data_IF_539750942730
#
_entry.id   IF_539750942730
#
_cell.length_a   1.000
_cell.length_b   1.000
_cell.length_c   1.000
_cell.angle_alpha   90.00
_cell.angle_beta   90.00
_cell.angle_gamma   90.00
#
_symmetry.space_group_name_H-M   'P 1'
#
loop_
_entity.id
_entity.type
_entity.pdbx_description
1 polymer ?
#
# COMPACT_ATOMS: atom_id res chain seq x y z
N UNK A 1 27.29 22.52 -5.86
CA UNK A 1 27.31 21.71 -4.80
C UNK A 1 26.94 21.91 -3.10
N UNK A 2 25.91 22.76 -2.94
CA UNK A 2 24.73 23.08 -1.86
C UNK A 2 24.62 22.04 -1.31
N UNK A 3 24.83 20.97 -0.20
CA UNK A 3 24.16 20.09 0.29
C UNK A 3 23.14 20.98 1.52
N UNK A 4 21.51 20.73 1.16
CA UNK A 4 20.82 20.26 2.19
C UNK A 4 21.24 20.65 3.16
N UNK A 5 21.05 21.29 4.70
CA UNK A 5 21.33 21.58 6.15
C UNK A 5 20.53 20.20 6.60
N UNK A 6 21.14 19.03 6.63
CA UNK A 6 20.32 18.16 7.91
C UNK A 6 19.76 18.48 9.43
N UNK A 7 19.07 17.94 9.28
CA UNK A 7 18.21 18.85 10.75
C UNK A 7 19.25 17.84 11.76
N UNK A 8 20.21 18.67 12.77
CA UNK A 8 21.11 18.16 13.30
C UNK A 8 19.93 18.00 14.64
N UNK A 9 20.01 17.41 15.94
CA UNK A 9 18.98 16.68 16.31
C UNK A 9 19.19 17.97 17.82
N UNK A 10 17.92 18.24 17.85
CA UNK A 10 17.77 19.37 19.34
C UNK A 10 17.59 18.34 20.70
N UNK A 11 18.37 18.89 21.51
CA UNK A 11 18.63 17.42 22.81
C UNK A 11 18.22 18.60 24.08
N UNK A 12 17.44 18.48 24.55
CA UNK A 12 17.29 19.00 26.40
C UNK A 12 17.93 18.37 27.60
N UNK A 13 18.89 19.41 28.40
CA UNK A 13 19.64 18.69 29.18
C UNK A 13 18.87 19.32 30.81
N UNK A 14 18.27 18.12 31.39
CA UNK A 14 17.73 18.54 32.72
C UNK A 14 18.66 18.28 33.67
N UNK A 15 19.47 19.44 34.46
CA UNK A 15 19.80 19.34 35.49
C UNK A 15 20.15 20.14 36.36
N UNK A 16 20.01 19.88 38.23
CA UNK A 16 20.29 21.33 39.05
C UNK A 16 21.63 21.78 38.71
N UNK A 17 22.55 20.86 38.43
CA UNK A 17 24.23 21.92 38.98
C UNK A 17 24.69 22.43 37.57
N UNK A 18 24.38 23.54 37.82
CA UNK A 18 24.50 24.64 36.65
C UNK A 18 26.18 24.33 35.68
N UNK A 19 27.35 23.61 36.44
CA UNK A 19 28.33 23.53 36.23
C UNK A 19 28.05 22.22 34.55
N UNK A 20 27.22 21.26 35.25
CA UNK A 20 26.76 19.70 34.28
C UNK A 20 26.16 20.75 32.92
N UNK A 21 25.52 20.69 33.29
CA UNK A 21 24.54 21.80 31.94
C UNK A 21 25.83 22.50 31.15
N UNK A 22 26.74 23.15 31.52
CA UNK A 22 27.36 23.85 31.22
C UNK A 22 28.92 23.06 30.22
N UNK A 23 29.00 22.11 30.89
CA UNK A 23 29.99 21.31 30.35
C UNK A 23 29.03 20.48 29.35
N UNK A 24 27.86 19.89 29.17
CA UNK A 24 27.32 19.05 28.47
C UNK A 24 27.11 19.64 27.40
N UNK A 25 26.00 21.22 27.54
CA UNK A 25 26.06 22.08 26.28
C UNK A 25 27.14 21.84 25.44
N UNK A 26 28.67 22.41 26.20
CA UNK A 26 29.81 23.05 25.13
C UNK A 26 29.78 21.52 24.53
N UNK A 27 30.13 20.86 25.09
CA UNK A 27 30.40 19.15 24.15
C UNK A 27 29.39 18.90 23.27
N UNK A 28 27.94 19.01 23.28
CA UNK A 28 27.04 18.69 22.33
C UNK A 28 26.90 19.89 20.91
N UNK A 29 26.84 21.13 21.33
CA UNK A 29 27.10 22.26 20.43
C UNK A 29 28.42 21.98 19.68
N UNK A 30 29.55 22.12 20.25
CA UNK A 30 30.53 21.52 19.48
C UNK A 30 30.56 20.55 18.16
N UNK A 31 29.78 19.51 18.31
CA UNK A 31 29.30 18.45 17.28
C UNK A 31 28.16 19.28 16.57
N UNK A 32 28.02 20.63 16.50
CA UNK A 32 26.71 21.01 15.74
C UNK A 32 25.12 20.58 16.22
N UNK A 33 25.23 19.81 17.81
CA UNK A 33 23.66 19.75 18.04
C UNK A 33 22.60 21.48 18.87
N UNK A 34 21.63 21.55 18.68
CA UNK A 34 20.62 22.41 19.17
C UNK A 34 20.59 21.80 20.52
N UNK A 35 21.24 22.94 21.67
CA UNK A 35 20.84 22.18 23.10
C UNK A 35 20.19 23.29 23.67
N UNK A 36 19.17 22.93 24.27
CA UNK A 36 18.07 23.84 25.53
C UNK A 36 18.76 23.42 26.67
N UNK A 37 18.62 23.85 27.67
CA UNK A 37 18.87 23.76 29.61
C UNK A 37 17.89 24.00 29.79
N UNK A 38 17.66 22.76 31.43
CA UNK A 38 16.58 23.69 32.23
C UNK A 38 17.51 23.07 33.61
N UNK A 39 17.24 24.13 34.76
CA UNK A 39 17.78 23.99 36.01
C UNK A 39 16.92 22.95 37.11
N UNK A 40 15.61 22.63 36.14
CA UNK A 40 14.37 22.38 37.34
C UNK A 40 13.26 21.48 36.47
N UNK A 41 12.51 21.00 36.97
CA UNK A 41 11.54 19.99 36.17
C UNK A 41 10.33 20.95 35.71
N UNK A 42 9.94 22.34 36.10
CA UNK A 42 9.18 23.33 35.63
C UNK A 42 9.40 24.08 34.81
N UNK A 43 11.00 24.51 34.81
CA UNK A 43 11.34 24.98 33.39
C UNK A 43 11.54 24.31 32.30
N UNK A 44 11.69 22.42 32.40
CA UNK A 44 11.80 21.84 31.48
C UNK A 44 10.29 21.44 30.52
N UNK A 45 9.27 21.97 31.70
CA UNK A 45 7.97 21.35 31.07
C UNK A 45 7.65 22.78 30.45
N UNK A 46 7.96 24.15 30.81
CA UNK A 46 7.51 25.40 29.83
C UNK A 46 8.62 25.39 28.91
N UNK A 47 10.05 24.70 28.77
CA UNK A 47 10.63 24.41 27.27
C UNK A 47 10.07 23.15 26.29
N UNK A 48 9.66 22.48 26.76
CA UNK A 48 8.64 20.98 26.22
C UNK A 48 7.41 21.83 25.38
N UNK A 49 6.55 22.70 25.65
CA UNK A 49 5.68 23.02 25.79
C UNK A 49 5.91 24.31 24.53
N UNK A 50 6.81 24.70 24.36
CA UNK A 50 7.35 25.69 23.31
C UNK A 50 8.34 25.34 22.25
N UNK A 51 9.12 24.45 22.52
CA UNK A 51 9.99 23.73 21.38
C UNK A 51 9.65 22.31 21.33
N UNK A 52 10.12 21.22 20.31
CA UNK A 52 10.08 20.13 19.88
C UNK A 52 11.40 19.61 20.67
N UNK A 53 11.93 18.68 21.06
CA UNK A 53 13.13 17.84 21.25
C UNK A 53 12.81 16.17 21.05
N UNK A 54 14.19 16.11 21.09
CA UNK A 54 14.11 14.50 20.07
C UNK A 54 15.44 13.85 21.21
N UNK A 55 15.70 14.13 21.73
CA UNK A 55 16.26 13.65 23.08
C UNK A 55 17.07 14.68 23.84
N UNK A 56 16.26 14.10 25.62
CA UNK A 56 16.63 14.35 26.85
C UNK A 56 17.52 13.83 27.82
N UNK A 57 18.69 14.57 28.07
CA UNK A 57 19.31 14.12 29.43
C UNK A 57 18.79 14.53 30.87
N UNK A 58 18.24 13.68 31.39
CA UNK A 58 17.39 13.78 32.81
C UNK A 58 18.50 13.53 33.63
N UNK A 59 18.95 14.45 35.31
CA UNK A 59 19.38 13.61 36.59
C UNK A 59 17.73 12.93 37.09
N UNK A 60 18.48 11.90 38.04
CA UNK A 60 17.34 11.32 38.65
C UNK A 60 17.26 12.08 39.85
N UNK A 61 18.19 12.99 40.69
CA UNK A 61 18.04 14.23 41.68
C UNK A 61 17.80 15.22 40.59
N UNK A 62 16.69 15.98 41.14
CA UNK A 62 16.62 17.58 40.40
C UNK A 62 16.19 18.28 41.74
N UNK A 63 17.35 18.90 42.40
CA UNK A 63 16.58 19.35 43.80
C UNK A 63 15.50 18.64 44.61
N UNK A 64 14.48 18.78 44.47
CA UNK A 64 13.67 18.79 45.49
C UNK A 64 12.60 17.38 44.48
N UNK A 65 12.81 17.82 43.32
CA UNK A 65 12.09 16.67 42.11
C UNK A 65 12.63 15.61 42.04
N UNK A 66 11.92 14.24 41.82
CA UNK A 66 11.97 13.15 41.75
C UNK A 66 12.15 13.22 39.87
N UNK A 67 13.60 12.50 39.16
CA UNK A 67 13.88 12.61 38.01
C UNK A 67 12.51 11.40 37.38
N UNK A 68 12.21 10.25 37.58
CA UNK A 68 11.54 9.48 37.48
C UNK A 68 9.76 10.12 37.30
N UNK A 69 9.42 10.67 38.13
CA UNK A 69 8.22 11.28 38.10
C UNK A 69 8.39 12.57 36.73
N UNK A 70 9.29 13.16 36.91
CA UNK A 70 9.74 14.11 35.12
C UNK A 70 9.68 13.04 33.79
N UNK A 71 10.49 11.97 34.52
CA UNK A 71 10.17 10.98 33.33
C UNK A 71 9.14 10.48 32.61
N UNK A 72 8.35 10.04 33.86
CA UNK A 72 6.75 9.73 33.46
C UNK A 72 5.91 11.09 33.07
N UNK A 73 6.43 12.08 32.90
CA UNK A 73 5.49 12.91 32.52
C UNK A 73 5.63 13.36 31.39
N UNK A 74 7.41 13.45 30.84
CA UNK A 74 8.01 13.77 29.79
C UNK A 74 7.30 12.86 28.36
N UNK A 75 7.34 11.49 28.98
CA UNK A 75 6.62 10.52 28.47
C UNK A 75 5.38 10.16 27.49
N UNK A 76 4.42 11.18 28.76
CA UNK A 76 3.32 11.24 28.00
C UNK A 76 2.72 13.06 27.48
N UNK A 77 3.98 13.80 27.12
CA UNK A 77 3.46 14.71 26.51
C UNK A 77 4.57 14.74 25.36
N UNK A 78 5.68 14.33 25.42
CA UNK A 78 6.48 14.23 24.06
C UNK A 78 6.93 12.56 23.85
N UNK A 79 6.11 11.60 23.66
CA UNK A 79 6.14 10.37 23.42
C UNK A 79 7.59 9.99 22.43
N UNK A 80 7.70 10.88 21.36
CA UNK A 80 8.68 10.58 20.39
C UNK A 80 10.27 10.96 20.53
N UNK A 81 10.29 11.58 21.73
CA UNK A 81 11.29 12.08 22.81
C UNK A 81 12.25 10.89 23.27
N UNK A 82 13.36 10.75 23.04
CA UNK A 82 13.95 9.63 23.51
C UNK A 82 14.55 10.47 25.39
N UNK A 83 14.50 9.86 26.04
CA UNK A 83 15.09 10.06 27.43
C UNK A 83 16.19 9.45 28.12
N UNK A 84 17.40 10.14 27.90
CA UNK A 84 18.24 9.10 28.86
C UNK A 84 18.22 9.87 30.38
N UNK A 85 18.39 8.87 31.29
CA UNK A 85 18.53 9.22 32.64
C UNK A 85 20.27 9.39 33.04
N UNK A 86 20.81 10.47 33.57
CA UNK A 86 22.01 10.98 34.19
C UNK A 86 21.63 10.87 35.48
N UNK A 87 22.85 9.96 36.24
CA UNK A 87 23.04 9.79 38.55
C UNK A 87 24.46 9.36 37.68
N UNK A 88 24.45 9.71 39.62
CA UNK A 88 25.97 9.42 40.47
C UNK A 88 25.98 8.04 40.51
N UNK A 89 26.87 7.51 40.82
CA UNK A 89 27.42 6.35 41.02
C UNK A 89 26.75 5.34 41.73
N UNK A 90 26.18 5.64 42.55
CA UNK A 90 25.08 5.02 44.02
C UNK A 90 24.21 4.47 43.46
N UNK A 91 23.09 4.23 42.64
CA UNK A 91 22.20 4.20 41.93
C UNK A 91 22.59 2.88 41.33
N UNK A 92 23.00 1.58 41.04
CA UNK A 92 22.75 0.62 40.26
C UNK A 92 21.61 -0.15 39.93
N UNK A 93 20.41 -0.22 41.30
CA UNK A 93 19.31 -0.43 41.20
C UNK A 93 18.14 0.91 40.61
N UNK A 94 18.63 1.89 40.70
CA UNK A 94 17.26 2.68 40.01
C UNK A 94 17.91 2.93 38.89
N UNK A 95 18.86 2.37 38.31
CA UNK A 95 19.29 2.47 36.89
C UNK A 95 18.21 1.51 36.32
N UNK A 96 18.15 0.46 37.08
CA UNK A 96 17.06 -0.74 36.48
C UNK A 96 15.92 -0.45 36.94
N UNK A 97 15.65 0.49 37.75
CA UNK A 97 13.96 1.60 37.66
C UNK A 97 13.69 2.38 36.71
N UNK A 98 14.63 2.81 36.13
CA UNK A 98 15.06 4.06 35.05
C UNK A 98 14.53 3.48 33.79
N UNK A 99 15.37 2.02 33.77
CA UNK A 99 14.58 1.40 32.22
C UNK A 99 12.99 1.16 32.58
N UNK A 100 13.12 0.09 33.53
CA UNK A 100 11.79 0.18 33.39
C UNK A 100 10.49 0.80 33.25
N UNK A 101 10.43 1.96 33.88
CA UNK A 101 9.76 3.51 34.00
C UNK A 101 9.98 3.87 32.18
N UNK A 102 10.80 3.45 31.40
CA UNK A 102 10.99 3.93 30.43
C UNK A 102 12.20 4.68 29.75
N UNK A 103 12.55 5.09 30.38
CA UNK A 103 14.29 5.21 29.95
C UNK A 103 14.81 4.79 28.73
N UNK A 104 15.14 5.47 27.71
CA UNK A 104 16.03 4.81 26.83
C UNK A 104 17.13 4.40 26.74
N UNK A 105 17.94 4.63 27.83
CA UNK A 105 19.67 4.72 28.38
C UNK A 105 19.65 5.16 29.27
N UNK A 106 20.89 4.87 29.99
CA UNK A 106 21.31 5.23 30.94
C UNK A 106 22.75 5.94 31.22
N UNK A 107 23.35 6.99 32.01
CA UNK A 107 24.84 7.64 32.06
C UNK A 107 24.76 7.77 33.43
N UNK A 108 26.54 7.68 33.59
CA UNK A 108 26.92 7.34 35.17
C UNK A 108 27.57 9.02 35.20
N UNK A 109 27.36 9.83 36.16
CA UNK A 109 28.14 10.91 36.48
C UNK A 109 29.79 10.28 37.51
N UNK A 110 30.15 10.92 37.34
CA UNK A 110 31.04 11.67 36.09
C UNK A 110 31.13 10.62 34.90
N UNK A 111 30.73 11.10 33.59
CA UNK A 111 30.69 10.95 32.37
C UNK A 111 31.60 10.86 31.73
N UNK A 112 32.73 10.54 30.55
CA UNK A 112 33.51 11.61 29.64
C UNK A 112 32.90 12.30 28.32
N UNK A 113 33.60 13.36 27.82
CA UNK A 113 32.95 14.07 26.86
C UNK A 113 32.48 12.33 25.55
N UNK A 114 33.41 12.01 25.63
CA UNK A 114 33.29 10.39 24.25
C UNK A 114 31.92 10.00 24.47
N UNK A 115 31.66 9.37 25.90
CA UNK A 115 30.39 8.54 26.24
C UNK A 115 29.26 9.34 26.21
N UNK A 116 29.11 11.23 26.33
CA UNK A 116 27.52 11.59 26.66
C UNK A 116 27.76 11.55 24.83
N UNK A 117 28.46 12.31 23.84
CA UNK A 117 28.63 11.55 22.31
C UNK A 117 28.19 10.33 21.62
N UNK A 118 28.55 9.43 22.23
CA UNK A 118 28.41 7.96 22.06
C UNK A 118 26.95 7.83 21.84
N UNK A 119 26.56 8.18 23.62
CA UNK A 119 25.06 7.79 24.26
C UNK A 119 24.06 8.56 23.26
N UNK A 120 24.14 10.31 22.64
CA UNK A 120 23.49 11.13 22.02
C UNK A 120 23.54 10.20 21.07
N UNK A 121 24.66 10.25 20.01
CA UNK A 121 24.35 9.63 18.30
C UNK A 121 23.38 8.05 18.42
N UNK A 122 23.73 6.99 19.17
CA UNK A 122 23.02 6.01 19.49
C UNK A 122 21.60 6.33 19.15
N UNK A 123 21.08 7.58 20.34
CA UNK A 123 19.49 7.45 20.72
C UNK A 123 19.04 8.32 19.22
N UNK A 124 19.67 9.52 19.05
CA UNK A 124 19.75 10.29 17.64
C UNK A 124 19.18 8.76 16.66
N UNK A 125 20.36 8.28 16.32
CA UNK A 125 20.05 7.52 15.03
C UNK A 125 18.74 6.32 15.53
N UNK A 126 18.41 5.87 16.58
CA UNK A 126 17.53 5.36 16.75
C UNK A 126 16.04 5.59 16.84
N UNK A 127 16.31 6.91 16.96
CA UNK A 127 14.57 8.26 16.63
C UNK A 127 14.88 8.21 15.12
N UNK A 128 15.63 8.08 14.62
CA UNK A 128 15.58 9.03 13.45
C UNK A 128 15.02 7.33 12.17
N UNK A 129 15.41 6.08 12.75
CA UNK A 129 14.96 5.07 12.22
C UNK A 129 13.51 4.77 12.69
N UNK A 130 12.79 5.13 14.18
CA UNK A 130 11.45 5.11 14.65
C UNK A 130 11.16 5.47 14.09
N UNK A 131 10.97 7.24 13.41
CA UNK A 131 10.43 8.19 12.67
C UNK A 131 10.38 7.93 11.50
N UNK A 132 11.12 7.08 10.81
CA UNK A 132 11.17 6.86 9.16
C UNK A 132 10.11 5.45 9.63
N UNK A 133 10.62 4.47 10.27
CA UNK A 133 10.09 3.57 10.74
C UNK A 133 8.14 3.88 10.51
N UNK A 134 7.45 5.04 11.37
CA UNK A 134 6.56 5.62 12.18
C UNK A 134 6.19 6.45 10.44
N UNK A 135 6.80 6.93 9.64
CA UNK A 135 6.36 7.87 8.56
C UNK A 135 6.17 6.84 7.51
N UNK A 136 6.96 5.65 7.22
CA UNK A 136 6.44 4.48 6.42
C UNK A 136 4.97 3.99 6.87
N UNK A 137 5.02 3.64 8.17
CA UNK A 137 4.03 2.87 8.56
C UNK A 137 2.92 3.88 8.51
N UNK A 138 3.09 5.21 8.40
CA UNK A 138 2.08 5.98 8.56
C UNK A 138 1.36 6.65 7.21
N UNK A 139 2.28 6.32 6.04
CA UNK A 139 2.06 5.83 4.28
C UNK A 139 1.22 4.98 4.56
N UNK A 140 1.36 3.83 5.35
CA UNK A 140 0.22 2.40 5.41
C UNK A 140 -0.36 2.47 6.24
N UNK A 141 -0.84 3.40 7.32
CA UNK A 141 -1.74 3.71 8.16
C UNK A 141 -2.29 4.91 8.72
N UNK A 142 -2.56 5.69 6.93
CA UNK A 142 -3.97 6.51 6.88
C UNK A 142 -5.21 5.71 6.17
N UNK A 143 -5.86 5.33 7.20
CA UNK A 143 -7.16 4.85 7.26
C UNK A 143 -7.99 6.02 7.21
N UNK A 144 -8.19 6.35 5.86
CA UNK A 144 -9.53 7.60 5.80
C UNK A 144 -9.64 7.49 4.47
N UNK A 145 -9.25 7.25 3.11
CA UNK A 145 -10.03 7.54 1.34
C UNK A 145 -8.97 6.49 0.75
N UNK A 146 -9.97 5.83 0.24
CA UNK A 146 -9.58 4.59 -0.08
C UNK A 146 -10.81 3.89 -1.12
N UNK A 147 -11.58 3.31 -0.60
CA UNK A 147 -12.98 2.46 -0.99
C UNK A 147 -14.29 2.66 -0.89
N UNK A 148 -14.58 4.36 -0.61
CA UNK A 148 -15.81 5.07 -0.47
C UNK A 148 -15.98 4.74 -2.18
N UNK A 149 -17.78 3.93 -2.08
CA UNK A 149 -17.96 3.91 -3.55
C UNK A 149 -19.59 4.78 -3.28
N UNK A 150 -19.95 4.99 -4.53
CA UNK A 150 -21.19 5.48 -4.67
C UNK A 150 -22.54 4.52 -5.15
N UNK A 151 -21.59 3.57 -6.17
CA UNK A 151 -22.51 2.36 -6.35
C UNK A 151 -22.96 1.58 -5.61
N UNK A 152 -23.97 1.33 -5.39
CA UNK A 152 -24.36 0.41 -4.72
C UNK A 152 -24.22 -1.14 -4.58
N UNK A 153 -23.44 -2.04 -6.18
CA UNK A 153 -23.32 -2.93 -5.93
C UNK A 153 -21.84 -3.01 -5.01
N UNK A 154 -21.03 -2.15 -5.02
CA UNK A 154 -19.41 -1.89 -4.62
C UNK A 154 -19.87 -1.88 -2.45
N UNK A 155 -20.97 -0.87 -2.95
CA UNK A 155 -21.53 -0.92 -1.09
C UNK A 155 -21.57 -2.04 0.14
N UNK A 156 -22.15 -2.79 -1.41
CA UNK A 156 -22.64 -4.47 -0.27
C UNK A 156 -21.60 -5.45 -0.20
N UNK A 157 -20.41 -5.09 -1.58
CA UNK A 157 -19.24 -5.66 -0.92
C UNK A 157 -18.43 -4.91 0.00
N UNK A 158 -18.29 -4.03 -0.04
CA UNK A 158 -17.63 -3.50 0.96
C UNK A 158 -18.60 -3.65 2.70
N UNK A 159 -19.56 -3.70 2.88
CA UNK A 159 -20.46 -3.82 3.40
C UNK A 159 -20.46 -5.68 4.50
N UNK A 160 -20.43 -6.49 3.41
CA UNK A 160 -19.65 -7.72 4.03
C UNK A 160 -18.41 -7.78 4.14
N UNK A 161 -17.73 -7.26 3.38
CA UNK A 161 -16.27 -7.05 3.63
C UNK A 161 -15.77 -6.88 5.39
N UNK A 162 -16.04 -5.66 5.48
CA UNK A 162 -16.53 -5.06 7.05
C UNK A 162 -16.77 -5.67 8.15
N UNK A 163 -17.74 -6.70 7.62
CA UNK A 163 -18.57 -7.71 8.68
C UNK A 163 -17.58 -8.91 8.49
N UNK A 164 -16.63 -9.44 7.74
CA UNK A 164 -16.02 -10.55 7.66
C UNK A 164 -14.42 -10.26 7.89
N UNK A 165 -14.69 -8.92 8.08
CA UNK A 165 -12.87 -8.37 8.36
C UNK A 165 -12.86 -8.54 9.86
N UNK A 166 -13.98 -8.49 10.77
CA UNK A 166 -13.65 -9.33 12.65
C UNK A 166 -13.76 -10.60 12.59
N UNK A 167 -13.61 -11.45 11.59
CA UNK A 167 -13.33 -12.98 11.63
C UNK A 167 -12.12 -13.46 11.18
N UNK A 168 -12.00 -14.48 11.64
CA UNK A 168 -10.20 -15.00 10.96
C UNK A 168 -10.48 -16.38 9.68
N UNK A 169 -12.07 -15.79 9.17
CA UNK A 169 -12.45 -16.54 8.00
C UNK A 169 -11.44 -15.91 6.73
N UNK A 170 -11.05 -17.68 6.02
CA UNK A 170 -9.94 -16.85 4.58
C UNK A 170 -11.17 -16.45 3.90
N UNK A 171 -10.67 -15.30 2.78
CA UNK A 171 -11.68 -14.51 1.98
C UNK A 171 -11.04 -14.54 0.93
N UNK A 172 -12.10 -14.89 -0.08
CA UNK A 172 -11.78 -15.36 -1.74
C UNK A 172 -12.36 -13.85 -2.34
N UNK A 173 -11.23 -12.72 -3.17
CA UNK A 173 -11.14 -11.88 -3.74
C UNK A 173 -11.13 -12.19 -5.15
N UNK A 174 -12.82 -11.91 -5.82
CA UNK A 174 -12.93 -12.03 -7.71
C UNK A 174 -13.15 -11.21 -8.19
N UNK A 175 -12.44 -10.88 -9.28
CA UNK A 175 -12.96 -9.17 -9.99
C UNK A 175 -12.03 -9.10 -10.84
N UNK A 176 -12.24 -8.61 -12.22
CA UNK A 176 -11.41 -8.27 -13.35
C UNK A 176 -9.62 -7.62 -12.76
N UNK A 177 -9.31 -7.64 -13.41
CA UNK A 177 -7.98 -7.37 -13.61
C UNK A 177 -8.04 -5.72 -12.98
N UNK A 178 -7.27 -5.40 -12.36
CA UNK A 178 -7.16 -3.48 -11.68
C UNK A 178 -8.66 -3.14 -11.52
N UNK A 179 -9.34 -3.90 -10.96
CA UNK A 179 -10.52 -3.37 -10.09
C UNK A 179 -10.73 -3.20 -8.66
N UNK A 180 -9.27 -3.30 -8.02
CA UNK A 180 -9.12 -2.93 -6.93
C UNK A 180 -8.90 -4.32 -6.24
N UNK A 181 -8.77 -5.19 -6.02
CA UNK A 181 -8.67 -5.96 -5.24
C UNK A 181 -7.74 -6.30 -3.91
N UNK A 182 -6.68 -6.02 -4.42
CA UNK A 182 -5.36 -5.71 -3.70
C UNK A 182 -5.56 -4.47 -2.61
N UNK A 183 -6.49 -3.51 -2.93
CA UNK A 183 -6.67 -2.55 -2.02
C UNK A 183 -8.24 -2.87 -1.09
N UNK A 184 -8.82 -3.50 -1.48
CA UNK A 184 -9.71 -4.54 -0.81
C UNK A 184 -9.34 -5.23 0.00
N UNK A 185 -8.17 -6.09 0.24
CA UNK A 185 -7.65 -6.96 0.80
C UNK A 185 -7.20 -6.26 2.09
N UNK A 186 -6.07 -5.03 1.74
CA UNK A 186 -5.39 -4.57 2.37
C UNK A 186 -6.48 -3.45 3.39
N UNK A 187 -7.52 -2.92 3.22
CA UNK A 187 -8.59 -2.60 3.67
C UNK A 187 -9.24 -3.63 4.29
N UNK A 188 -9.45 -4.87 4.52
CA UNK A 188 -10.28 -5.71 5.15
C UNK A 188 -9.36 -6.23 6.13
N UNK A 189 -7.61 -6.50 5.77
CA UNK A 189 -6.69 -6.31 7.26
C UNK A 189 -7.00 -5.26 7.82
N UNK A 190 -7.04 -3.75 7.69
CA UNK A 190 -7.08 -2.23 8.39
C UNK A 190 -8.31 -2.62 9.53
N UNK A 191 -9.38 -2.93 8.84
CA UNK A 191 -10.77 -3.44 9.68
C UNK A 191 -10.47 -4.49 10.08
N UNK A 192 -9.40 -5.71 10.31
CA UNK A 192 -9.51 -6.85 11.18
C UNK A 192 -9.11 -6.84 12.81
N UNK A 193 -9.08 -7.56 13.62
CA UNK A 193 -8.45 -7.56 14.81
C UNK A 193 -6.81 -7.81 14.64
N UNK A 194 -6.41 -7.68 13.35
CA UNK A 194 -5.45 -7.73 13.15
C UNK A 194 -4.26 -6.45 12.41
N UNK A 195 -5.09 -5.57 12.10
CA UNK A 195 -4.89 -4.44 11.52
C UNK A 195 -3.61 -3.85 12.55
N UNK A 196 -2.54 -4.23 13.42
CA UNK A 196 -1.84 -3.52 14.12
C UNK A 196 -0.52 -4.64 13.81
N UNK A 197 -0.66 -5.70 13.36
CA UNK A 197 -0.09 -6.89 12.73
C UNK A 197 0.93 -6.21 11.32
N UNK A 198 1.23 -7.50 10.55
CA UNK A 198 1.48 -7.26 9.42
C UNK A 198 0.76 -7.99 8.58
N UNK A 199 0.86 -7.21 7.43
CA UNK A 199 0.18 -7.39 6.41
C UNK A 199 0.63 -7.77 4.72
N UNK A 200 1.37 -9.37 4.58
CA UNK A 200 2.12 -9.48 3.63
C UNK A 200 1.99 -9.55 2.40
N UNK A 201 1.98 -9.31 1.25
CA UNK A 201 1.35 -9.39 0.00
C UNK A 201 2.53 -10.57 -0.63
N UNK A 202 2.09 -11.57 -1.57
CA UNK A 202 2.60 -12.44 -2.15
C UNK A 202 1.87 -12.36 -3.80
N UNK A 203 3.01 -12.21 -5.19
CA UNK A 203 2.27 -11.78 -6.26
C UNK A 203 2.26 -13.13 -6.64
N UNK A 204 1.45 -14.31 -7.65
CA UNK A 204 2.19 -15.03 -8.06
C UNK A 204 2.72 -15.37 -8.83
N UNK A 205 1.86 -14.42 -10.27
CA UNK A 205 2.12 -14.55 -11.51
C UNK A 205 3.48 -14.14 -12.34
N UNK A 206 4.90 -14.37 -11.26
CA UNK A 206 6.20 -14.18 -11.97
C UNK A 206 7.40 -14.98 -11.59
N UNK A 207 6.99 -15.85 -10.87
CA UNK A 207 7.58 -17.17 -10.16
C UNK A 207 8.08 -18.53 -10.57
N UNK A 208 8.95 -18.73 -11.00
CA UNK A 208 9.08 -20.36 -10.99
C UNK A 208 8.63 -20.62 -9.60
N UNK A 209 8.07 -22.41 -9.92
CA UNK A 209 7.58 -22.93 -8.31
C UNK A 209 8.15 -22.90 -7.53
N UNK A 210 9.73 -23.21 -7.75
CA UNK A 210 10.85 -22.95 -6.72
C UNK A 210 11.00 -21.73 -6.30
N UNK A 211 11.10 -20.83 -6.97
CA UNK A 211 11.26 -19.54 -6.66
C UNK A 211 9.93 -19.11 -5.24
N UNK A 212 9.31 -19.56 -6.10
CA UNK A 212 7.39 -19.37 -5.25
C UNK A 212 7.23 -20.29 -3.77
N UNK A 213 7.98 -21.62 -4.18
CA UNK A 213 7.96 -22.02 -2.67
C UNK A 213 8.91 -21.19 -1.67
N UNK A 214 10.36 -20.86 -1.87
CA UNK A 214 11.37 -20.39 -1.83
C UNK A 214 10.83 -18.76 -1.14
N UNK A 215 9.74 -18.38 -1.75
CA UNK A 215 10.00 -16.64 -1.60
C UNK A 215 8.69 -17.28 -0.48
N UNK A 216 6.99 -18.24 -0.25
CA UNK A 216 6.47 -18.08 0.43
C UNK A 216 6.78 -18.56 1.87
N UNK A 217 7.35 -20.12 2.02
CA UNK A 217 7.96 -21.08 3.61
C UNK A 217 9.22 -20.69 3.53
N UNK A 218 10.11 -19.77 2.85
CA UNK A 218 11.79 -19.88 3.03
C UNK A 218 12.12 -20.85 2.58
N UNK A 219 13.63 -20.76 2.57
CA UNK A 219 14.86 -21.60 2.18
C UNK A 219 16.11 -21.92 2.85
N UNK A 220 16.72 -23.16 3.27
CA UNK A 220 18.01 -23.09 3.71
C UNK A 220 18.53 -22.77 2.82
N UNK A 221 19.97 -22.75 3.61
CA UNK A 221 21.36 -22.50 3.51
C UNK A 221 21.39 -23.62 2.10
N UNK A 222 21.63 -23.80 0.55
CA UNK A 222 22.24 -25.05 -0.21
C UNK A 222 20.69 -25.48 -0.50
N UNK A 223 19.53 -25.36 -0.62
CA UNK A 223 18.13 -25.71 -0.75
C UNK A 223 18.22 -25.76 -2.19
N UNK A 224 18.89 -25.05 -3.18
CA UNK A 224 18.93 -25.53 -4.98
C UNK A 224 20.05 -24.37 -4.62
N UNK A 225 20.76 -24.35 -6.07
CA UNK A 225 21.54 -23.93 -7.10
C UNK A 225 21.19 -21.87 -7.04
N UNK A 226 21.83 -21.44 -5.72
CA UNK A 226 22.05 -20.08 -5.64
C UNK A 226 21.63 -19.74 -4.28
N UNK A 227 21.35 -20.65 -3.49
CA UNK A 227 20.61 -20.76 -2.52
C UNK A 227 21.81 -20.69 -1.39
N UNK A 228 22.95 -19.54 -1.39
CA UNK A 228 23.84 -19.28 -0.84
C UNK A 228 23.93 -18.96 1.18
N UNK A 229 22.86 -18.57 1.33
CA UNK A 229 22.04 -17.62 2.72
C UNK A 229 20.70 -18.47 2.89
N UNK A 230 20.28 -18.18 4.22
CA UNK A 230 18.89 -18.89 4.43
C UNK A 230 18.02 -17.75 5.01
N UNK A 231 17.20 -17.73 4.12
CA UNK A 231 15.99 -16.52 3.96
C UNK A 231 14.41 -17.09 4.49
N UNK A 232 13.60 -16.51 5.47
CA UNK A 232 13.05 -16.72 5.87
C UNK A 232 11.87 -16.35 5.51
N UNK A 233 10.58 -16.87 4.62
CA UNK A 233 9.82 -17.07 4.37
C UNK A 233 8.48 -16.05 4.51
N UNK A 234 7.16 -15.62 3.17
CA UNK A 234 6.67 -14.66 4.03
C UNK A 234 5.57 -15.25 4.81
N UNK A 235 5.26 -16.61 4.82
CA UNK A 235 4.20 -17.09 6.33
C UNK A 235 5.03 -16.87 7.21
N UNK A 236 6.43 -16.82 7.39
CA UNK A 236 7.10 -15.96 8.66
C UNK A 236 6.98 -15.01 8.98
N UNK A 237 6.76 -13.93 8.05
CA UNK A 237 6.69 -12.48 8.02
C UNK A 237 5.75 -12.35 8.55
N UNK A 238 4.33 -13.15 7.98
CA UNK A 238 2.97 -12.80 8.16
C UNK A 238 2.43 -13.17 9.68
N UNK A 239 3.38 -13.94 10.28
CA UNK A 239 2.91 -14.52 11.69
C UNK A 239 2.15 -13.97 12.37
N UNK A 240 0.97 -14.07 13.22
CA UNK A 240 0.29 -13.11 13.70
C UNK A 240 -0.50 -12.32 12.86
N UNK A 241 -0.68 -12.14 11.91
CA UNK A 241 -0.82 -11.56 10.95
C UNK A 241 -1.92 -11.62 10.01
N UNK A 242 -1.68 -11.18 8.37
CA UNK A 242 -2.44 -11.43 7.12
C UNK A 242 -1.27 -11.63 6.06
N UNK A 243 -2.23 -12.92 5.40
CA UNK A 243 -1.04 -13.36 3.97
C UNK A 243 -2.09 -13.19 2.91
N UNK A 244 -1.45 -12.45 1.88
CA UNK A 244 -2.84 -11.66 0.77
C UNK A 244 -2.09 -12.32 -0.49
N UNK A 245 -2.56 -13.42 -0.83
CA UNK A 245 -2.23 -13.74 -2.19
C UNK A 245 -3.15 -13.10 -3.44
N UNK A 246 -2.63 -12.49 -4.20
CA UNK A 246 -2.82 -11.85 -5.41
C UNK A 246 -2.28 -13.23 -6.22
N UNK A 247 -3.64 -12.77 -7.42
CA UNK A 247 -3.36 -13.89 -8.64
C UNK A 247 -3.17 -15.45 -8.04
N UNK A 248 -3.95 -15.62 -7.22
CA UNK A 248 -3.95 -17.28 -6.43
C UNK A 248 -4.10 -18.04 -7.94
N UNK A 249 -4.83 -17.77 -8.68
CA UNK A 249 -4.89 -18.56 -10.14
C UNK A 249 -3.78 -19.06 -10.31
N UNK A 250 -3.04 -18.31 -10.72
CA UNK A 250 -1.50 -18.14 -11.18
C UNK A 250 -0.33 -19.13 -10.29
N UNK A 251 -0.77 -19.25 -9.18
CA UNK A 251 -0.34 -20.35 -8.57
C UNK A 251 0.11 -22.28 -8.84
N UNK A 252 1.74 -22.50 -9.02
CA UNK A 252 1.98 -23.68 -9.05
C UNK A 252 0.69 -24.40 -8.68
N UNK A 253 0.58 -25.48 -9.60
CA UNK A 253 0.08 -26.93 -9.34
C UNK A 253 0.32 -27.79 -8.16
N UNK A 254 1.33 -27.61 -8.66
CA UNK A 254 2.65 -28.39 -7.96
C UNK A 254 3.20 -28.15 -6.34
N UNK A 255 2.36 -26.93 -5.90
CA UNK A 255 2.84 -26.44 -4.69
C UNK A 255 1.26 -26.19 -3.83
N UNK A 256 0.19 -26.31 -4.82
CA UNK A 256 -1.41 -26.11 -4.38
C UNK A 256 -1.16 -27.28 -3.03
N UNK A 257 -0.83 -28.59 -3.10
CA UNK A 257 -0.92 -29.28 -1.53
C UNK A 257 -0.20 -28.86 -0.66
N UNK A 258 1.02 -28.25 -0.89
CA UNK A 258 1.60 -27.41 0.34
C UNK A 258 0.83 -26.48 0.81
N UNK A 259 0.67 -25.75 0.03
CA UNK A 259 -0.55 -24.35 0.32
C UNK A 259 -1.54 -25.28 1.23
N UNK A 260 -2.49 -26.26 0.68
CA UNK A 260 -3.39 -26.65 1.37
C UNK A 260 -3.25 -26.97 2.57
N UNK A 261 -2.11 -28.01 2.83
CA UNK A 261 -1.47 -28.27 4.41
C UNK A 261 -1.40 -27.16 5.46
N UNK A 262 -0.47 -26.34 4.98
CA UNK A 262 -0.34 -24.19 5.79
C UNK A 262 -1.85 -23.88 6.19
N UNK A 263 -3.01 -24.20 5.08
CA UNK A 263 -4.02 -22.97 5.08
C UNK A 263 -4.52 -23.61 6.31
N UNK A 264 -5.01 -25.26 6.26
CA UNK A 264 -5.61 -26.34 7.19
C UNK A 264 -4.88 -26.47 8.34
N UNK A 265 -3.70 -26.86 8.28
CA UNK A 265 -2.85 -27.81 9.77
C UNK A 265 -1.75 -26.10 10.14
N UNK A 266 -2.02 -24.66 9.83
CA UNK A 266 -1.27 -23.54 10.42
C UNK A 266 0.73 -24.17 10.07
N UNK A 267 0.87 -25.27 9.20
CA UNK A 267 1.94 -26.10 9.35
C UNK A 267 2.52 -25.70 8.00
N UNK A 268 3.84 -25.53 7.71
CA UNK A 268 4.73 -25.80 7.07
C UNK A 268 6.35 -26.09 7.41
N UNK A 269 7.29 -26.17 6.10
CA UNK A 269 8.49 -26.47 5.88
C UNK A 269 9.28 -25.71 5.18
N UNK A 270 10.42 -25.64 5.23
CA UNK A 270 11.29 -24.76 4.54
C UNK A 270 11.93 -25.25 3.25
N UNK A 271 11.80 -25.10 2.16
CA UNK A 271 12.71 -25.57 1.18
C UNK A 271 14.27 -26.59 1.49
N UNK A 272 14.70 -27.50 1.25
CA UNK A 272 15.75 -27.83 1.91
C UNK A 272 15.75 -27.81 2.99
N UNK A 273 14.77 -28.01 4.45
CA UNK A 273 14.87 -27.90 5.89
C UNK A 273 13.30 -28.84 6.35
N UNK A 274 13.34 -29.88 6.68
CA UNK A 274 12.44 -31.00 6.94
C UNK A 274 11.52 -30.49 8.42
N UNK A 275 12.50 -29.45 9.17
CA UNK A 275 11.69 -28.92 10.37
C UNK A 275 10.06 -28.17 10.20
N UNK A 276 9.26 -29.05 10.42
CA UNK A 276 7.92 -28.48 10.56
C UNK A 276 8.04 -27.20 12.02
N UNK A 277 7.35 -25.99 10.67
CA UNK A 277 7.39 -24.62 11.59
C UNK A 277 5.39 -24.71 12.03
N UNK A 278 5.06 -23.62 12.55
CA UNK A 278 3.87 -23.23 12.62
C UNK A 278 3.63 -21.62 12.85
N UNK A 279 2.63 -21.24 11.90
CA UNK A 279 2.39 -19.68 11.79
C UNK A 279 1.00 -19.33 11.87
N UNK A 280 0.64 -18.56 12.91
CA UNK A 280 -0.51 -17.96 12.68
C UNK A 280 -1.54 -17.04 11.73
N UNK A 281 -1.84 -17.20 10.84
CA UNK A 281 -2.23 -16.18 9.69
C UNK A 281 -3.14 -16.83 9.15
N UNK A 282 -3.69 -15.41 9.03
CA UNK A 282 -5.15 -15.53 8.17
C UNK A 282 -5.08 -14.95 7.18
N UNK A 283 -5.60 -15.77 5.82
CA UNK A 283 -5.54 -15.89 4.66
C UNK A 283 -6.35 -14.43 3.42
N UNK A 284 -6.20 -14.17 2.49
CA UNK A 284 -7.10 -13.44 1.75
C UNK A 284 -6.64 -14.11 0.65
N UNK A 285 -7.08 -13.86 -0.47
CA UNK A 285 -7.08 -14.61 -1.58
C UNK A 285 -7.78 -13.56 -2.81
N UNK A 286 -6.62 -13.57 -3.97
CA UNK A 286 -7.64 -12.30 -5.09
C UNK A 286 -7.39 -13.71 -6.69
N UNK A 287 -8.14 -13.45 -7.62
CA UNK A 287 -7.92 -13.67 -8.34
C UNK A 287 -8.80 -12.95 -9.21
N UNK A 288 -8.48 -12.88 -10.69
CA UNK A 288 -9.29 -12.53 -12.17
C UNK A 288 -9.73 -13.73 -12.83
N UNK A 289 -9.23 -14.82 -12.51
CA UNK A 289 -9.36 -16.27 -12.76
C UNK A 289 -10.89 -17.04 -12.77
N UNK A 290 -11.22 -17.63 -13.41
CA UNK A 290 -12.45 -18.72 -13.14
C UNK A 290 -11.35 -20.03 -12.45
N UNK A 291 -11.79 -19.97 -11.13
CA UNK A 291 -10.92 -21.07 -10.13
C UNK A 291 -11.90 -22.42 -10.55
N UNK A 292 -13.23 -22.18 -10.30
CA UNK A 292 -14.17 -23.77 -11.11
C UNK A 292 -13.64 -23.95 -12.58
N UNK A 293 -13.61 -23.55 -13.63
CA UNK A 293 -13.13 -23.67 -14.60
C UNK A 293 -12.05 -24.19 -14.47
N UNK A 294 -10.49 -24.10 -14.09
CA UNK A 294 -9.32 -24.18 -13.64
C UNK A 294 -9.78 -25.66 -12.80
N UNK A 295 -10.72 -25.26 -12.38
CA UNK A 295 -10.88 -27.51 -11.41
C UNK A 295 -11.25 -28.19 -12.51
N UNK A 296 -12.17 -28.08 -13.28
CA UNK A 296 -12.80 -28.36 -14.26
C UNK A 296 -11.67 -28.98 -14.98
N UNK A 297 -10.70 -28.00 -15.80
CA UNK A 297 -9.05 -28.34 -16.31
C UNK A 297 -8.13 -29.26 -15.96
N UNK A 298 -8.26 -29.75 -14.25
CA UNK A 298 -7.25 -29.48 -13.97
C UNK A 298 -6.05 -29.21 -13.26
N UNK A 299 -6.38 -27.59 -13.31
CA UNK A 299 -5.19 -26.58 -13.18
C UNK A 299 -5.28 -25.99 -11.89
N UNK A 300 -6.51 -26.22 -11.02
CA UNK A 300 -6.45 -26.10 -9.91
C UNK A 300 -7.00 -27.16 -8.84
N UNK A 301 -6.81 -27.18 -7.68
CA UNK A 301 -7.51 -28.75 -6.70
C UNK A 301 -8.55 -28.02 -6.73
N UNK A 302 -9.20 -28.65 -6.59
CA UNK A 302 -10.86 -28.68 -5.59
C UNK A 302 -10.72 -28.38 -4.27
N UNK A 303 -10.24 -29.24 -3.39
CA UNK A 303 -9.73 -29.49 -2.03
C UNK A 303 -9.27 -28.28 -1.12
N UNK A 304 -8.14 -27.11 -2.31
CA UNK A 304 -7.53 -26.07 -1.97
C UNK A 304 -8.56 -24.84 -2.22
N UNK A 305 -9.18 -24.83 -3.37
CA UNK A 305 -11.22 -24.12 -3.85
C UNK A 305 -11.70 -24.11 -2.02
N UNK A 306 -11.76 -25.14 -2.08
CA UNK A 306 -13.20 -25.26 -0.68
C UNK A 306 -12.32 -24.59 0.15
N UNK A 307 -10.77 -24.66 0.68
CA UNK A 307 -10.64 -23.92 2.03
C UNK A 307 -10.40 -22.80 1.77
N UNK A 308 -9.93 -22.10 0.69
CA UNK A 308 -9.62 -20.68 0.19
C UNK A 308 -11.13 -20.01 0.01
N UNK A 309 -12.39 -20.76 -0.07
CA UNK A 309 -13.58 -19.52 -0.69
C UNK A 309 -14.74 -19.95 0.62
N UNK A 310 -14.29 -19.65 1.70
CA UNK A 310 -15.24 -19.51 3.11
C UNK A 310 -16.08 -18.56 3.03
N UNK A 311 -15.38 -17.46 2.57
CA UNK A 311 -16.38 -16.16 2.34
C UNK A 311 -16.05 -15.52 0.58
N UNK A 312 -16.45 -15.37 0.11
CA UNK A 312 -16.34 -14.75 -1.60
C UNK A 312 -16.94 -13.25 -2.13
N UNK A 313 -15.92 -12.89 -2.37
CA UNK A 313 -16.29 -10.94 -2.42
C UNK A 313 -16.24 -11.06 -4.28
N UNK A 314 -17.38 -10.47 -4.62
CA UNK A 314 -16.88 -10.06 -5.89
C UNK A 314 -16.90 -8.61 -6.14
N UNK A 315 -15.90 -8.00 -6.57
CA UNK A 315 -15.71 -6.80 -7.05
C UNK A 315 -16.64 -6.17 -8.25
N UNK A 316 -17.30 -5.87 -8.59
CA UNK A 316 -17.64 -5.15 -9.64
C UNK A 316 -16.50 -4.51 -10.80
N UNK A 317 -17.00 -5.02 -12.30
CA UNK A 317 -15.73 -4.17 -12.83
C UNK A 317 -16.65 -2.57 -12.86
N UNK A 318 -15.45 -1.63 -13.41
CA UNK A 318 -15.64 0.14 -13.26
C UNK A 318 -17.32 0.02 -14.08
N UNK A 319 -17.02 -0.62 -15.18
CA UNK A 319 -18.17 -0.46 -16.31
C UNK A 319 -19.82 -0.84 -15.10
N UNK A 320 -19.65 -0.82 -14.42
CA UNK A 320 -20.96 -1.54 -13.47
C UNK A 320 -20.98 -0.39 -12.13
N UNK A 321 -20.32 0.50 -12.50
CA UNK A 321 -20.00 1.64 -10.95
C UNK A 321 -19.41 2.47 -11.50
N UNK A 322 -20.92 3.30 -13.17
CA UNK A 322 -20.16 4.57 -13.44
C UNK A 322 -20.49 5.92 -12.52
N UNK A 323 -20.91 6.05 -11.56
CA UNK A 323 -20.81 6.52 -10.53
C UNK A 323 -19.74 6.90 -9.24
N UNK A 324 -18.45 5.94 -9.68
CA UNK A 324 -17.55 5.86 -8.86
C UNK A 324 -16.46 6.67 -10.17
N UNK A 325 -16.45 6.66 -11.00
CA UNK A 325 -15.61 6.76 -11.91
C UNK A 325 -15.03 8.57 -12.05
N UNK A 326 -15.90 9.73 -11.95
CA UNK A 326 -15.39 10.84 -11.35
C UNK A 326 -14.58 11.20 -10.24
N UNK A 327 -15.63 10.55 -9.04
CA UNK A 327 -15.26 10.29 -8.25
C UNK A 327 -13.58 10.00 -7.86
N UNK A 328 -13.49 8.61 -8.56
CA UNK A 328 -11.89 8.47 -8.71
C UNK A 328 -11.30 9.13 -9.19
N UNK A 329 -11.49 9.52 -10.53
CA UNK A 329 -11.18 10.03 -11.42
C UNK A 329 -9.99 11.60 -10.94
N UNK A 330 -10.56 12.54 -10.30
CA UNK A 330 -10.80 13.71 -9.85
C UNK A 330 -9.95 13.75 -8.56
N UNK A 331 -9.89 12.50 -7.36
CA UNK A 331 -8.89 11.96 -6.43
C UNK A 331 -7.82 11.52 -7.35
N UNK A 332 -7.72 10.61 -8.25
CA UNK A 332 -6.22 10.80 -8.55
C UNK A 332 -5.52 11.94 -9.25
N UNK A 333 -6.44 13.00 -9.74
CA UNK A 333 -6.11 14.18 -10.42
C UNK A 333 -5.20 14.71 -9.40
N UNK A 334 -5.66 15.15 -7.99
CA UNK A 334 -5.48 15.61 -6.81
C UNK A 334 -4.50 15.29 -6.24
N UNK A 335 -4.08 13.64 -6.23
CA UNK A 335 -2.48 12.81 -5.85
C UNK A 335 -1.38 13.19 -7.02
N UNK A 336 -1.60 12.80 -8.48
CA UNK A 336 -0.51 13.52 -9.33
C UNK A 336 -0.20 14.94 -9.30
N UNK A 337 -1.50 15.59 -9.11
CA UNK A 337 -1.28 17.29 -9.34
C UNK A 337 0.06 17.66 -8.57
N UNK A 338 -0.07 17.02 -7.03
CA UNK A 338 0.60 17.69 -5.80
C UNK A 338 1.47 16.80 -5.79
N UNK A 339 2.12 15.39 -6.55
CA UNK A 339 3.46 14.43 -7.48
C UNK A 339 3.94 15.28 -8.04
N UNK A 340 3.72 15.65 -9.14
CA UNK A 340 4.53 16.14 -9.81
C UNK A 340 4.62 17.92 -10.37
N UNK A 341 3.90 18.52 -9.10
CA UNK A 341 4.08 20.06 -9.18
C UNK A 341 2.84 20.64 -10.38
N UNK A 342 1.88 20.26 -10.95
CA UNK A 342 1.30 20.37 -11.87
C UNK A 342 -0.13 21.31 -12.05
N UNK A 343 -0.16 22.24 -12.78
CA UNK A 343 -1.06 23.33 -12.61
C UNK A 343 -2.78 22.54 -12.81
N UNK A 344 -2.84 21.54 -13.14
CA UNK A 344 -4.39 20.74 -12.81
C UNK A 344 -5.46 21.18 -11.87
N UNK A 345 -6.55 21.17 -11.94
CA UNK A 345 -7.63 21.09 -10.74
C UNK A 345 -8.94 20.86 -11.28
N UNK A 346 -8.46 20.31 -12.06
CA UNK A 346 -10.25 19.52 -12.68
C UNK A 346 -10.48 19.16 -13.86
N UNK A 347 -11.62 18.59 -14.66
CA UNK A 347 -11.58 18.01 -15.83
C UNK A 347 -12.41 19.18 -16.54
N UNK A 348 -11.92 19.28 -17.82
CA UNK A 348 -13.64 20.15 -18.69
C UNK A 348 -15.05 19.29 -18.64
N UNK A 349 -15.99 19.53 -18.70
CA UNK A 349 -17.25 19.18 -18.98
C UNK A 349 -17.27 17.76 -19.67
N UNK A 350 -16.50 18.52 -21.11
CA UNK A 350 -16.21 17.08 -22.12
C UNK A 350 -15.55 15.91 -22.00
N UNK A 351 -14.22 16.71 -20.82
CA UNK A 351 -13.47 15.27 -20.59
C UNK A 351 -14.17 13.94 -19.53
N UNK A 352 -15.39 15.12 -18.45
CA UNK A 352 -15.64 14.19 -17.48
C UNK A 352 -17.04 13.37 -18.79
N UNK A 353 -17.34 13.67 -19.52
CA UNK A 353 -18.33 12.90 -20.52
C UNK A 353 -17.53 11.91 -21.19
N UNK A 354 -16.66 12.03 -21.72
CA UNK A 354 -15.47 11.16 -22.14
C UNK A 354 -14.72 9.97 -21.10
N UNK A 355 -14.63 10.05 -20.01
CA UNK A 355 -14.08 9.66 -18.80
C UNK A 355 -15.64 8.26 -18.17
N UNK A 356 -17.33 8.90 -18.60
CA UNK A 356 -18.00 8.09 -18.07
C UNK A 356 -18.35 7.81 -19.24
N UNK A 357 -17.73 7.80 -20.47
CA UNK A 357 -18.42 7.05 -21.55
C UNK A 357 -17.51 5.82 -21.96
N UNK A 358 -16.46 6.14 -21.84
CA UNK A 358 -15.53 5.00 -21.54
C UNK A 358 -15.79 3.29 -20.65
N UNK A 359 -15.41 2.43 -21.86
CA UNK A 359 -15.51 1.04 -20.61
C UNK A 359 -14.77 0.79 -19.66
N UNK A 360 -13.57 1.11 -19.85
CA UNK A 360 -12.37 1.04 -18.93
C UNK A 360 -12.13 -0.48 -18.72
N UNK A 361 -12.14 -1.08 -19.88
CA UNK A 361 -11.26 -2.67 -20.08
C UNK A 361 -10.10 -2.81 -18.77
N UNK A 362 -9.16 -2.08 -18.71
CA UNK A 362 -8.10 -1.98 -17.59
C UNK A 362 -8.86 -1.49 -16.22
N UNK A 363 -10.62 -1.13 -16.10
CA UNK A 363 -10.42 -0.83 -15.12
C UNK A 363 -10.08 0.56 -13.71
N UNK A 364 -9.88 0.46 -12.91
CA UNK A 364 -9.11 1.44 -12.19
C UNK A 364 -7.82 1.37 -12.36
N UNK A 365 -6.80 0.37 -12.73
CA UNK A 365 -5.55 0.24 -13.22
C UNK A 365 -5.50 1.23 -14.58
N UNK A 366 -6.35 1.06 -15.67
CA UNK A 366 -6.65 2.33 -16.95
C UNK A 366 -6.75 3.55 -16.43
N UNK A 367 -8.28 3.64 -15.61
CA UNK A 367 -8.33 5.28 -15.36
C UNK A 367 -7.09 5.77 -14.86
N UNK A 368 -6.42 5.13 -13.35
CA UNK A 368 -5.45 5.63 -12.94
C UNK A 368 -4.52 6.34 -14.20
N UNK A 369 -4.01 5.19 -14.95
CA UNK A 369 -2.76 5.70 -15.78
C UNK A 369 -3.37 6.69 -17.10
N UNK A 370 -4.54 6.75 -17.29
CA UNK A 370 -5.02 8.00 -18.15
C UNK A 370 -4.96 8.92 -17.46
N UNK A 371 -5.29 9.12 -16.19
CA UNK A 371 -5.60 10.12 -15.70
C UNK A 371 -4.09 10.92 -15.02
N UNK A 372 -3.00 10.09 -15.13
CA UNK A 372 -1.33 10.13 -14.50
C UNK A 372 -1.35 10.78 -15.99
N UNK A 373 -1.06 10.26 -16.95
CA UNK A 373 -0.55 10.90 -17.95
C UNK A 373 -1.29 11.88 -18.47
N UNK A 374 -2.39 12.32 -17.95
CA UNK A 374 -3.15 13.48 -18.83
C UNK A 374 -2.59 14.55 -17.66
N UNK A 375 -2.51 14.46 -16.55
CA UNK A 375 -2.04 15.60 -15.40
C UNK A 375 -0.29 16.02 -15.94
N UNK A 376 0.04 14.97 -16.33
CA UNK A 376 2.06 15.16 -16.46
C UNK A 376 2.05 16.61 -17.65
N UNK A 377 0.74 16.06 -18.51
CA UNK A 377 1.11 16.60 -19.96
C UNK A 377 0.38 18.09 -20.27
N UNK A 378 -1.21 18.06 -19.29
CA UNK A 378 -2.08 19.44 -19.32
C UNK A 378 -1.06 20.49 -18.44
N UNK A 379 -0.85 21.53 -19.65
CA UNK A 379 -0.41 22.74 -19.07
C UNK A 379 -1.41 23.92 -18.62
N UNK A 380 -2.32 23.44 -18.52
CA UNK A 380 -3.75 24.38 -18.18
C UNK A 380 -4.29 24.05 -16.67
N UNK A 381 -4.75 24.33 -15.77
CA UNK A 381 -5.89 24.50 -14.72
C UNK A 381 -6.98 23.33 -14.91
N UNK A 382 -7.57 22.92 -15.98
CA UNK A 382 -8.24 22.16 -16.84
C UNK A 382 -7.98 21.13 -17.80
N UNK A 383 -7.98 19.84 -17.07
CA UNK A 383 -7.54 18.98 -18.02
C UNK A 383 -8.89 18.43 -19.22
N UNK A 384 -8.34 18.78 -20.33
CA UNK A 384 -9.53 18.72 -21.79
C UNK A 384 -9.66 17.02 -22.41
N UNK A 385 -10.51 16.94 -23.27
CA UNK A 385 -10.20 15.45 -23.49
C UNK A 385 -9.17 15.19 -24.37
N UNK A 386 -9.07 16.47 -24.65
CA UNK A 386 -7.23 15.95 -25.71
C UNK A 386 -6.48 15.48 -25.11
N UNK A 387 -6.17 15.72 -24.16
CA UNK A 387 -5.10 15.41 -22.85
C UNK A 387 -5.38 13.72 -22.01
N UNK A 388 -6.16 13.83 -22.20
CA UNK A 388 -7.04 12.35 -21.98
C UNK A 388 -6.21 10.92 -22.77
N UNK A 389 -6.01 11.38 -23.83
CA UNK A 389 -5.41 10.45 -24.87
C UNK A 389 -5.95 9.05 -25.25
N UNK A 390 -7.14 9.15 -24.31
CA UNK A 390 -7.68 7.64 -25.20
C UNK A 390 -8.87 7.69 -26.55
N UNK A 391 -7.81 6.76 -27.01
CA UNK A 391 -7.74 6.51 -28.42
C UNK A 391 -9.12 6.55 -28.56
N UNK A 392 -10.13 7.35 -29.30
CA UNK A 392 -11.44 6.83 -29.94
C UNK A 392 -11.60 5.37 -30.22
N UNK A 393 -12.07 4.66 -29.13
CA UNK A 393 -12.77 3.53 -29.60
C UNK A 393 -13.87 4.09 -30.56
N UNK A 394 -14.03 4.03 -31.78
CA UNK A 394 -15.08 4.36 -32.30
C UNK A 394 -16.41 4.41 -31.74
N UNK A 395 -17.06 5.76 -31.34
CA UNK A 395 -18.03 5.54 -30.77
C UNK A 395 -19.09 4.34 -31.60
N UNK A 396 -19.30 2.93 -30.73
CA UNK A 396 -20.07 1.94 -31.50
C UNK A 396 -21.25 3.01 -31.52
N UNK A 397 -21.12 3.66 -32.67
CA UNK A 397 -22.93 4.46 -33.56
C UNK A 397 -22.70 3.60 -34.69
N UNK A 398 -22.48 2.46 -34.37
CA UNK A 398 -23.24 1.12 -35.44
C UNK A 398 -24.33 1.70 -35.44
N UNK A 399 -25.22 1.80 -36.08
CA UNK A 399 -26.77 2.47 -36.39
C UNK A 399 -27.80 2.17 -36.23
N UNK A 400 -28.46 2.10 -34.44
CA UNK A 400 -29.36 1.21 -34.21
C UNK A 400 -30.38 1.08 -35.00
N UNK A 401 -31.64 0.17 -35.26
CA UNK A 401 -32.20 0.32 -35.85
C UNK A 401 -33.16 0.84 -35.26
N UNK A 402 -34.45 1.85 -35.41
CA UNK A 402 -34.86 3.48 -35.45
C UNK A 402 -33.96 4.41 -34.59
N UNK A 403 -32.66 4.76 -35.31
CA UNK A 403 -32.00 5.72 -34.88
C UNK A 403 -32.53 7.12 -35.76
N UNK A 404 -32.45 8.16 -35.29
CA UNK A 404 -33.21 9.30 -36.06
C UNK A 404 -31.76 9.54 -37.23
N UNK A 405 -31.28 8.37 -38.56
CA UNK A 405 -30.40 8.56 -39.41
C UNK A 405 -31.28 8.23 -40.77
N UNK A 406 -31.11 8.53 -41.56
CA UNK A 406 -31.61 8.33 -42.82
C UNK A 406 -31.29 6.91 -43.64
N UNK A 407 -32.50 6.18 -43.67
CA UNK A 407 -32.08 5.26 -44.64
C UNK A 407 -30.75 4.77 -45.16
N UNK A 408 -29.95 5.64 -45.77
CA UNK A 408 -29.04 5.88 -46.65
C UNK A 408 -27.75 5.89 -45.72
N UNK A 409 -27.95 6.16 -44.42
CA UNK A 409 -26.70 6.58 -43.72
C UNK A 409 -26.71 5.08 -42.91
N UNK A 410 -28.09 4.49 -42.79
CA UNK A 410 -27.81 3.63 -41.78
C UNK A 410 -27.46 2.17 -42.88
N UNK A 411 -27.92 2.18 -44.37
CA UNK A 411 -27.38 1.32 -45.00
C UNK A 411 -25.66 1.63 -45.29
N UNK A 412 -25.28 2.57 -45.54
CA UNK A 412 -23.96 2.91 -45.51
C UNK A 412 -23.38 2.22 -44.26
N UNK A 413 -23.45 2.26 -43.37
CA UNK A 413 -22.55 2.04 -41.88
C UNK A 413 -22.68 1.06 -41.77
N UNK A 414 -23.83 -0.05 -42.38
CA UNK A 414 -24.35 -1.33 -41.80
C UNK A 414 -23.37 -2.24 -43.17
N UNK A 415 -23.04 -1.64 -44.00
CA UNK A 415 -22.23 -2.03 -45.20
C UNK A 415 -20.74 -1.96 -45.29
N UNK A 416 -20.42 -0.59 -43.78
CA UNK A 416 -19.35 -0.44 -43.58
C UNK A 416 -18.36 -1.67 -42.33
N UNK A 417 -19.60 -1.71 -41.82
CA UNK A 417 -19.25 -2.78 -41.02
C UNK A 417 -18.69 -4.20 -40.81
N UNK A 418 -19.77 -4.52 -42.10
CA UNK A 418 -19.97 -5.95 -42.41
C UNK A 418 -18.63 -6.00 -43.37
N UNK A 419 -17.85 -4.86 -44.05
CA UNK A 419 -16.72 -4.85 -44.87
C UNK A 419 -15.59 -5.33 -43.68
N UNK A 420 -15.58 -4.47 -43.14
CA UNK A 420 -14.70 -4.22 -41.67
C UNK A 420 -14.56 -5.25 -41.10
N UNK A 421 -15.59 -6.70 -41.38
CA UNK A 421 -15.42 -7.99 -40.05
C UNK A 421 -14.98 -9.19 -41.03
N UNK A 422 -15.31 -9.26 -42.53
CA UNK A 422 -15.53 -9.93 -43.54
C UNK A 422 -13.69 -10.21 -44.52
N UNK A 423 -12.97 -10.95 -44.35
CA UNK A 423 -12.15 -11.42 -45.03
C UNK A 423 -11.95 -11.25 -46.46
N UNK A 424 -13.20 -11.69 -47.72
CA UNK A 424 -13.43 -11.40 -48.68
C UNK A 424 -14.88 -10.64 -49.05
N UNK A 425 -14.81 -10.10 -50.04
CA UNK A 425 -16.10 -9.25 -50.79
C UNK A 425 -17.05 -10.47 -51.10
N UNK A 426 -16.83 -11.57 -51.37
CA UNK A 426 -18.04 -12.46 -51.16
C UNK A 426 -18.51 -13.08 -50.07
N UNK A 427 -17.38 -13.05 -48.69
CA UNK A 427 -18.18 -13.64 -47.99
C UNK A 427 -19.07 -12.11 -47.12
N UNK A 428 -18.56 -11.26 -47.45
CA UNK A 428 -19.15 -9.85 -46.98
C UNK A 428 -21.01 -9.23 -47.62
N UNK A 429 -21.03 -9.87 -49.06
CA UNK A 429 -21.94 -10.19 -50.52
C UNK A 429 -22.80 -11.09 -49.49
N UNK A 430 -22.66 -12.03 -49.26
CA UNK A 430 -23.31 -13.60 -48.28
C UNK A 430 -23.80 -12.90 -47.22
N UNK A 431 -23.30 -12.12 -46.11
CA UNK A 431 -23.54 -11.82 -44.85
C UNK A 431 -24.48 -10.60 -45.05
N UNK A 432 -24.77 -9.80 -46.27
CA UNK A 432 -25.62 -8.61 -46.23
C UNK A 432 -26.89 -9.33 -47.52
N UNK A 433 -26.82 -10.53 -47.42
CA UNK A 433 -27.97 -11.01 -48.57
C UNK A 433 -27.84 -10.50 -49.92
N UNK A 434 -27.00 -10.06 -50.65
CA UNK A 434 -26.94 -8.94 -51.94
C UNK A 434 -25.86 -9.39 -52.65
N UNK A 435 -26.02 -9.50 -54.09
CA UNK A 435 -25.10 -9.90 -55.13
C UNK A 435 -23.59 -8.94 -55.33
N UNK A 436 -22.48 -9.79 -55.03
CA UNK A 436 -20.77 -9.19 -55.61
C UNK A 436 -21.14 -8.22 -56.13
N UNK A 437 -21.64 -8.04 -57.28
CA UNK A 437 -21.66 -6.97 -58.22
C UNK A 437 -22.63 -5.40 -57.14
N UNK A 438 -23.62 -5.83 -56.92
CA UNK A 438 -24.34 -5.07 -55.76
C UNK A 438 -23.74 -4.28 -54.88
N UNK A 439 -23.20 -4.96 -54.04
CA UNK A 439 -21.81 -4.59 -53.13
C UNK A 439 -20.86 -3.84 -53.76
N UNK A 440 -20.18 -4.12 -54.55
CA UNK A 440 -19.65 -3.50 -55.29
C UNK A 440 -19.59 -2.14 -56.28
N UNK A 441 -20.85 -1.91 -56.53
CA UNK A 441 -21.49 -0.46 -56.64
C UNK A 441 -21.95 0.45 -55.24
N UNK A 442 -22.24 0.06 -54.46
CA UNK A 442 -22.50 0.36 -53.23
C UNK A 442 -21.84 1.10 -52.58
N UNK A 443 -20.64 -0.14 -52.68
CA UNK A 443 -19.02 0.89 -52.10
C UNK A 443 -18.60 1.67 -52.89
N UNK A 444 -18.51 1.47 -54.31
CA UNK A 444 -18.19 3.32 -55.02
C UNK A 444 -19.19 4.36 -54.70
N UNK A 445 -20.66 3.84 -54.38
CA UNK A 445 -21.08 5.11 -53.98
C UNK A 445 -20.88 5.91 -53.12
N UNK A 446 -20.40 4.67 -52.26
CA UNK A 446 -20.50 5.26 -50.65
C UNK A 446 -19.45 5.89 -50.10
N UNK A 447 -18.28 5.48 -50.87
CA UNK A 447 -16.76 5.82 -51.07
C UNK A 447 -15.84 5.18 -49.95
N UNK A 448 -16.38 3.73 -49.84
CA UNK A 448 -16.14 2.63 -49.12
C UNK A 448 -15.03 2.29 -49.40
#
# INVERSE_FOLDING_TARGET
>A
MESATEHQGRILLVDDESAILRTFRYCLEDEGYSVATANSAAQADALLQRQVFDLCFLDLRLGEDNGLDVLAQMRIQAPWMRVVIVTAHSAVDTAVDAIQAGAADYLVKPCSPDQLRLATAKQLEVRQLSARLEALEGEVRKPKDGLDSHSPAMKVVLETARQVASTDANILILGESGTGKGELARAIHGWSKRAKKSCVTINCPSLTAELMESELFGHSRGAFTGASESTLGRVNQADGGTLFLDEIGDFPLTLQPKLLRFIQDKEYERVGDPVTRRADVRILAATNLNLEDMVRDGRFREDLLYRLNVITLHLPPLRERAEDILTLADRFLARFVKEYARPARGFSDEAREALLGYRWPGNIRELRNVVERASIICPQEKVEISHLGMAEQPVNNAPRIGAALSLDELEKAHIGAVLATADTLDQAAKTLGIDASTLYRKRKQYNL
#
